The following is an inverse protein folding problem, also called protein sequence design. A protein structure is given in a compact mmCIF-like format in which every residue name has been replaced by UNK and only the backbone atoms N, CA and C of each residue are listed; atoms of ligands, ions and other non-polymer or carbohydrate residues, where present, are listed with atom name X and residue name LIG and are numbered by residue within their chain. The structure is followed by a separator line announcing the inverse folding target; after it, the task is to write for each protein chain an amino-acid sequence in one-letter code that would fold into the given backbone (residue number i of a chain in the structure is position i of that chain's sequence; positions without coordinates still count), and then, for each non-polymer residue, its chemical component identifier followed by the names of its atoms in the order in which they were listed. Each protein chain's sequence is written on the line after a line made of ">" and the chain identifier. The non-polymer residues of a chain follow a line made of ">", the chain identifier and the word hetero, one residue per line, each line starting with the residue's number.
data_IF_797239721251
#
_entry.id   IF_797239721251
#
_cell.length_a   1.000
_cell.length_b   1.000
_cell.length_c   1.000
_cell.angle_alpha   90.00
_cell.angle_beta   90.00
_cell.angle_gamma   90.00
#
_symmetry.space_group_name_H-M   'P 1'
#
loop_
_entity.id
_entity.type
_entity.pdbx_description
1 polymer ?
#
# COMPACT_ATOMS: atom_id res chain seq x y z
N UNK A 1 -3.13 -36.77 27.08
CA UNK A 1 -2.44 -35.30 26.79
C UNK A 1 -1.60 -35.08 25.63
N UNK A 2 -0.59 -35.56 25.43
CA UNK A 2 0.61 -35.61 24.61
C UNK A 2 0.05 -35.60 23.00
N UNK A 3 -0.88 -36.12 22.50
CA UNK A 3 -1.53 -36.23 20.81
C UNK A 3 -2.13 -34.77 21.05
N UNK A 4 -3.09 -34.30 21.72
CA UNK A 4 -3.40 -32.88 21.61
C UNK A 4 -2.58 -32.06 21.16
N UNK A 5 -1.58 -31.87 21.93
CA UNK A 5 -0.65 -30.92 22.01
C UNK A 5 -0.04 -31.11 20.78
N UNK A 6 0.68 -32.26 20.10
CA UNK A 6 1.38 -32.29 18.79
C UNK A 6 0.30 -31.96 17.89
N UNK A 7 -1.11 -32.34 17.66
CA UNK A 7 -2.45 -31.73 17.00
C UNK A 7 -2.17 -30.27 16.64
N UNK A 8 -1.79 -29.38 18.00
CA UNK A 8 -1.87 -27.89 17.83
C UNK A 8 -0.63 -27.16 17.56
N UNK A 9 0.19 -28.19 17.55
CA UNK A 9 1.49 -27.42 16.96
C UNK A 9 1.52 -27.56 15.84
N UNK A 10 1.12 -28.67 14.38
CA UNK A 10 0.97 -29.08 13.47
C UNK A 10 0.13 -27.96 12.65
N UNK A 11 -0.84 -27.43 13.41
CA UNK A 11 -1.74 -26.40 13.37
C UNK A 11 -1.34 -25.12 12.86
N UNK A 12 -0.14 -25.39 13.66
CA UNK A 12 0.49 -23.38 13.68
C UNK A 12 1.88 -23.54 12.72
N UNK A 13 2.27 -24.78 12.75
CA UNK A 13 3.48 -24.73 10.97
C UNK A 13 2.95 -25.05 9.87
N UNK A 14 1.56 -24.45 9.75
CA UNK A 14 0.79 -24.35 7.96
C UNK A 14 0.65 -22.61 7.85
N UNK A 15 1.19 -21.74 8.51
CA UNK A 15 1.35 -20.76 8.18
C UNK A 15 2.23 -20.22 6.89
N UNK A 16 2.34 -20.80 5.48
CA UNK A 16 2.97 -20.22 4.62
C UNK A 16 3.07 -18.57 4.71
N UNK A 17 4.24 -17.54 5.45
CA UNK A 17 4.78 -16.52 5.27
C UNK A 17 5.10 -16.89 3.78
N UNK A 18 4.14 -15.78 2.98
CA UNK A 18 5.04 -15.23 1.79
C UNK A 18 5.47 -14.00 2.29
N UNK A 19 7.12 -14.38 1.89
CA UNK A 19 8.03 -13.42 1.70
C UNK A 19 7.98 -12.61 0.46
N UNK A 20 8.15 -11.85 -0.47
CA UNK A 20 8.44 -11.05 -0.73
C UNK A 20 10.04 -11.35 -1.43
N UNK A 21 10.23 -12.35 -2.08
CA UNK A 21 11.55 -12.83 -2.95
C UNK A 21 12.33 -11.79 -3.87
N UNK A 22 12.67 -11.00 -4.15
CA UNK A 22 13.40 -10.27 -5.05
C UNK A 22 14.68 -11.14 -6.07
N UNK A 23 14.19 -11.58 -7.16
CA UNK A 23 15.32 -12.37 -7.61
C UNK A 23 16.67 -11.94 -7.86
N UNK A 24 16.64 -10.43 -8.22
CA UNK A 24 18.09 -9.72 -8.15
C UNK A 24 17.52 -8.20 -8.39
N UNK A 25 17.94 -7.28 -7.68
CA UNK A 25 17.48 -6.13 -7.75
C UNK A 25 18.29 -5.64 -9.95
N UNK A 26 17.28 -5.41 -10.65
CA UNK A 26 18.04 -5.11 -11.97
C UNK A 26 18.93 -4.37 -12.43
N UNK A 27 19.73 -3.91 -13.45
CA UNK A 27 20.34 -2.97 -13.88
C UNK A 27 19.62 -1.58 -13.59
N UNK A 28 20.18 -0.31 -13.70
CA UNK A 28 19.58 1.03 -14.07
C UNK A 28 18.89 1.00 -14.90
N UNK A 29 19.49 0.72 -16.43
CA UNK A 29 18.59 0.38 -17.31
C UNK A 29 16.75 -0.16 -17.49
N UNK A 30 17.29 -1.25 -17.41
CA UNK A 30 15.95 -2.16 -16.70
C UNK A 30 15.03 -1.76 -15.95
N UNK A 31 15.62 -1.07 -14.67
CA UNK A 31 14.36 -0.53 -14.19
C UNK A 31 13.99 0.82 -14.71
N UNK A 32 15.08 1.79 -15.36
CA UNK A 32 14.38 2.57 -16.05
C UNK A 32 13.22 2.33 -17.12
N UNK A 33 13.65 1.54 -18.31
CA UNK A 33 12.83 0.90 -18.80
C UNK A 33 11.42 0.75 -18.35
N UNK A 34 11.39 0.19 -17.49
CA UNK A 34 10.05 -0.64 -16.20
C UNK A 34 9.47 0.57 -15.63
N UNK A 35 10.21 1.04 -15.18
CA UNK A 35 9.70 2.40 -14.35
C UNK A 35 8.51 3.45 -15.22
N UNK A 36 7.44 3.98 -15.45
CA UNK A 36 6.63 5.41 -15.35
C UNK A 36 7.52 6.58 -15.22
N UNK A 37 7.59 6.32 -13.67
CA UNK A 37 7.94 7.51 -13.38
C UNK A 37 9.57 7.29 -12.73
N UNK A 38 10.51 8.06 -13.08
CA UNK A 38 11.81 8.19 -12.28
C UNK A 38 12.09 9.54 -11.70
N UNK A 39 12.27 9.50 -10.06
CA UNK A 39 12.62 11.51 -9.76
C UNK A 39 13.51 10.69 -8.67
N UNK A 40 13.89 11.99 -7.68
CA UNK A 40 14.78 12.25 -6.48
C UNK A 40 13.12 13.04 -5.58
N UNK A 41 12.83 12.84 -4.46
CA UNK A 41 12.10 13.55 -3.79
C UNK A 41 11.76 13.35 -2.05
N UNK A 42 11.74 14.19 -1.25
CA UNK A 42 11.21 14.29 -0.01
C UNK A 42 9.70 13.48 0.71
N UNK A 43 9.40 12.77 1.24
CA UNK A 43 8.15 12.42 1.92
C UNK A 43 8.14 13.65 2.83
N UNK A 44 6.90 14.23 2.43
CA UNK A 44 6.46 15.03 3.06
C UNK A 44 4.76 14.97 4.02
N UNK A 45 4.60 14.06 3.24
CA UNK A 45 2.98 13.82 4.03
C UNK A 45 2.75 11.66 4.14
N UNK A 46 2.39 11.30 5.31
CA UNK A 46 1.98 9.91 5.06
C UNK A 46 0.60 9.88 5.71
N UNK A 47 -0.09 9.30 4.45
CA UNK A 47 -1.85 9.12 4.93
C UNK A 47 -1.51 7.47 4.87
N UNK A 48 -2.35 6.70 6.47
CA UNK A 48 -2.38 5.34 6.58
C UNK A 48 -3.80 5.38 7.03
N UNK A 49 -4.68 5.73 6.25
CA UNK A 49 -6.30 5.64 6.96
C UNK A 49 -6.86 5.10 5.68
N UNK A 50 -6.33 4.61 4.80
CA UNK A 50 -6.56 4.49 3.51
C UNK A 50 -7.16 2.87 3.65
N UNK A 51 -8.01 2.20 2.84
CA UNK A 51 -8.04 0.77 2.52
C UNK A 51 -8.57 0.24 1.58
N UNK A 52 -7.89 -0.87 0.99
CA UNK A 52 -8.38 -1.54 -0.18
C UNK A 52 -9.29 -2.63 0.14
N UNK A 53 -10.10 -3.09 -1.36
CA UNK A 53 -11.27 -3.59 -1.63
C UNK A 53 -11.15 -4.92 -0.51
N UNK A 54 -10.34 -5.81 -0.13
CA UNK A 54 -10.03 -6.80 0.43
C UNK A 54 -9.47 -6.76 1.82
N UNK A 55 -9.73 -5.32 2.06
CA UNK A 55 -9.35 -4.92 3.72
C UNK A 55 -7.73 -4.94 4.03
N UNK A 56 -6.94 -4.28 2.98
CA UNK A 56 -5.52 -4.29 3.22
C UNK A 56 -5.30 -2.78 3.28
N UNK A 57 -4.35 -2.34 4.37
CA UNK A 57 -4.22 -1.25 4.53
C UNK A 57 -3.48 -0.53 3.53
N UNK A 58 -3.69 0.57 3.25
CA UNK A 58 -2.77 1.45 2.17
C UNK A 58 -2.61 2.63 2.61
N UNK A 59 -1.28 2.71 2.56
CA UNK A 59 -0.53 4.00 2.21
C UNK A 59 -0.61 4.69 1.17
N UNK A 60 -0.60 6.38 1.81
CA UNK A 60 -0.75 7.29 0.58
C UNK A 60 0.94 8.18 0.63
N UNK A 61 1.95 8.48 0.07
CA UNK A 61 2.80 9.07 0.44
C UNK A 61 2.82 9.79 -0.55
N UNK A 62 2.73 11.37 -0.19
CA UNK A 62 2.92 12.76 -0.79
C UNK A 62 4.40 13.42 -0.85
N UNK A 63 4.70 13.31 -2.18
CA UNK A 63 6.69 13.18 -2.27
C UNK A 63 6.63 14.70 -2.50
N UNK A 64 7.31 15.81 -2.10
CA UNK A 64 8.01 16.52 -2.80
C UNK A 64 9.18 16.56 -4.05
N UNK A 65 8.80 16.48 -5.24
CA UNK A 65 9.96 16.38 -5.97
C UNK A 65 11.01 17.68 -6.35
N UNK A 66 12.13 16.60 -5.67
CA UNK A 66 13.68 17.39 -5.87
C UNK A 66 14.35 17.77 -7.23
N UNK A 67 13.68 16.51 -8.10
CA UNK A 67 14.33 16.29 -9.70
C UNK A 67 13.60 15.21 -9.87
N UNK A 68 13.27 15.85 -11.33
CA UNK A 68 12.44 14.40 -11.91
C UNK A 68 13.58 13.93 -13.27
N UNK A 69 13.98 12.59 -13.05
CA UNK A 69 14.40 11.94 -14.77
C UNK A 69 13.70 11.89 -15.70
N UNK A 70 12.42 11.36 -15.40
CA UNK A 70 11.53 10.33 -16.61
C UNK A 70 9.87 10.56 -15.81
N UNK A 71 9.33 11.32 -16.60
CA UNK A 71 7.88 11.47 -16.10
C UNK A 71 7.24 10.93 -17.53
N UNK A 72 5.80 10.17 -17.50
CA UNK A 72 4.99 10.56 -19.05
C UNK A 72 4.26 11.25 -18.90
N UNK A 73 4.09 12.42 -17.84
CA UNK A 73 3.09 13.30 -18.10
C UNK A 73 3.56 14.43 -18.33
N UNK A 74 4.51 15.13 -17.04
CA UNK A 74 4.90 16.36 -16.67
C UNK A 74 5.80 16.62 -16.17
N UNK A 75 6.96 17.13 -16.40
CA UNK A 75 8.19 17.13 -15.66
C UNK A 75 8.44 18.29 -14.73
N UNK A 76 7.76 18.98 -15.05
CA UNK A 76 7.60 20.45 -14.00
C UNK A 76 6.37 20.34 -12.34
N UNK A 77 6.12 19.01 -12.35
CA UNK A 77 5.14 18.74 -10.85
C UNK A 77 6.26 18.88 -9.68
N UNK A 78 5.54 19.41 -8.48
CA UNK A 78 5.82 19.65 -7.85
C UNK A 78 5.90 18.80 -6.54
N UNK A 79 4.62 18.12 -6.87
CA UNK A 79 3.86 17.02 -5.57
C UNK A 79 3.69 15.82 -6.60
N UNK A 80 4.08 14.44 -6.09
CA UNK A 80 3.90 13.50 -6.39
C UNK A 80 2.83 12.54 -5.05
N UNK A 81 2.13 11.68 -5.81
CA UNK A 81 1.53 10.54 -4.53
C UNK A 81 1.85 9.44 -5.08
N UNK A 82 2.43 8.81 -4.09
CA UNK A 82 2.84 7.28 -4.09
C UNK A 82 2.15 6.57 -3.71
N UNK A 83 1.60 5.38 -4.01
CA UNK A 83 0.56 4.58 -3.27
C UNK A 83 1.41 3.24 -2.81
N UNK A 84 1.36 2.33 -1.87
CA UNK A 84 1.66 1.36 -1.16
C UNK A 84 0.57 0.57 -0.46
N UNK A 85 0.28 -0.75 -0.88
CA UNK A 85 -0.46 -2.05 0.77
C UNK A 85 0.18 -2.20 1.54
N UNK A 86 -0.19 -2.39 2.41
CA UNK A 86 0.52 -2.86 3.79
C UNK A 86 1.48 -3.73 3.54
N UNK A 87 2.29 -4.28 4.48
CA UNK A 87 3.48 -5.25 4.50
C UNK A 87 3.58 -6.58 4.03
N UNK A 88 2.36 -7.27 3.58
CA UNK A 88 2.47 -8.75 3.31
C UNK A 88 2.20 -8.32 1.68
N UNK A 89 2.27 -6.95 1.54
CA UNK A 89 2.67 -7.07 -0.34
C UNK A 89 3.86 -6.49 -0.97
N UNK A 90 4.83 -6.52 -1.69
CA UNK A 90 6.15 -6.32 -2.47
C UNK A 90 6.19 -4.94 -2.36
N UNK A 91 5.45 -4.34 -1.60
CA UNK A 91 5.46 -2.85 -1.95
C UNK A 91 6.70 -1.91 -1.55
N UNK A 92 7.17 -1.25 -1.46
CA UNK A 92 8.09 -0.29 -0.88
C UNK A 92 7.39 0.41 -0.17
N UNK A 93 8.33 0.86 1.08
CA UNK A 93 7.72 1.75 2.38
C UNK A 93 8.52 2.75 2.40
N UNK A 94 7.75 4.08 2.64
CA UNK A 94 8.36 5.35 2.74
C UNK A 94 8.76 5.67 4.60
N UNK A 95 9.22 6.24 4.71
CA UNK A 95 9.64 7.39 5.77
C UNK A 95 9.65 8.79 5.69
N UNK A 96 8.60 9.27 6.88
CA UNK A 96 8.37 10.94 6.63
C UNK A 96 9.73 11.54 6.65
N UNK A 97 9.77 12.58 6.26
CA UNK A 97 10.72 13.36 6.33
C UNK A 97 12.10 13.00 5.56
N UNK A 98 12.19 11.95 5.48
CA UNK A 98 13.56 11.27 4.39
C UNK A 98 13.62 11.61 2.77
N UNK A 99 14.46 11.35 1.69
CA UNK A 99 14.82 11.42 0.82
C UNK A 99 14.94 10.53 0.20
N UNK A 100 14.55 10.35 -0.95
CA UNK A 100 14.55 8.90 -1.82
C UNK A 100 14.66 8.65 -3.15
N UNK A 101 15.62 7.66 -4.09
CA UNK A 101 15.28 8.11 -5.45
C UNK A 101 14.29 6.90 -5.25
N UNK A 102 12.96 7.57 -6.53
CA UNK A 102 11.80 6.95 -6.53
C UNK A 102 11.85 6.36 -7.99
N UNK A 103 11.73 5.00 -8.41
CA UNK A 103 11.35 4.39 -9.61
C UNK A 103 10.31 3.32 -9.57
N UNK A 104 9.16 4.77 -9.69
CA UNK A 104 7.64 4.17 -10.04
C UNK A 104 6.93 3.63 -10.88
N UNK A 105 5.95 2.94 -11.05
CA UNK A 105 5.40 2.17 -12.00
C UNK A 105 3.93 2.64 -11.93
N UNK A 106 3.18 3.00 -12.83
CA UNK A 106 1.85 3.58 -12.94
C UNK A 106 0.62 2.10 -13.01
N UNK A 107 0.43 1.75 -12.16
CA UNK A 107 -0.49 1.61 -11.85
C UNK A 107 -1.97 1.16 -11.55
N UNK A 108 -3.06 1.00 -12.40
CA UNK A 108 -4.42 1.96 -12.16
C UNK A 108 -4.42 3.25 -12.08
N UNK A 109 -3.80 3.96 -12.60
CA UNK A 109 -3.72 5.59 -12.45
C UNK A 109 -2.77 5.96 -11.12
N UNK A 110 -2.48 5.03 -10.31
CA UNK A 110 -1.80 5.52 -9.08
C UNK A 110 -0.21 4.68 -9.86
N UNK A 111 0.81 5.70 -9.02
CA UNK A 111 2.46 5.58 -8.80
C UNK A 111 2.38 4.20 -7.64
N UNK A 112 3.18 3.26 -7.60
CA UNK A 112 3.21 2.28 -7.13
C UNK A 112 4.97 1.77 -7.14
N UNK A 113 5.39 1.68 -6.22
CA UNK A 113 7.03 1.23 -5.51
C UNK A 113 7.32 -0.26 -5.34
N UNK A 114 7.87 -0.74 -5.83
CA UNK A 114 8.06 -2.55 -5.69
C UNK A 114 9.59 -2.74 -4.32
N UNK A 115 9.49 -3.21 -3.75
CA UNK A 115 10.79 -2.98 -3.39
C UNK A 115 12.17 -3.89 -3.88
N UNK A 116 11.41 -4.59 -4.61
CA UNK A 116 12.69 -5.25 -5.90
C UNK A 116 13.33 -4.38 -7.18
N UNK A 117 12.49 -3.12 -7.07
CA UNK A 117 13.04 -1.71 -7.72
C UNK A 117 14.23 -1.41 -6.53
N UNK A 118 15.02 -0.31 -7.81
CA UNK A 118 16.14 0.42 -7.48
C UNK A 118 15.49 1.28 -6.74
N UNK A 119 14.56 1.52 -6.18
CA UNK A 119 13.44 3.08 -4.85
C UNK A 119 14.80 2.50 -3.93
N UNK A 120 14.92 3.76 -3.56
CA UNK A 120 16.17 3.53 -2.17
C UNK A 120 15.91 4.64 -1.47
N UNK A 121 16.87 5.10 -0.12
CA UNK A 121 17.07 6.30 0.17
C UNK A 121 18.46 7.01 -0.78
N UNK A 122 18.32 7.92 -0.82
CA UNK A 122 18.96 8.79 -1.54
C UNK A 122 20.49 8.90 -1.07
N UNK A 123 20.44 9.02 0.46
CA UNK A 123 22.13 8.82 0.81
C UNK A 123 22.84 7.44 0.86
N UNK A 124 21.50 6.50 0.59
CA UNK A 124 22.08 5.12 0.32
C UNK A 124 22.18 4.53 -1.57
N UNK A 125 22.68 5.80 -1.94
CA UNK A 125 22.31 5.64 -3.77
C UNK A 125 23.56 6.14 -4.60
N UNK A 126 24.61 4.95 -4.99
CA UNK A 126 25.44 5.22 -5.83
C UNK A 126 25.76 6.35 -6.21
N UNK A 127 26.68 6.99 -6.49
CA UNK A 127 26.86 8.05 -7.44
C UNK A 127 26.95 7.79 -9.12
N UNK A 128 27.24 6.92 -9.05
CA UNK A 128 27.70 6.28 -10.85
C UNK A 128 25.73 5.94 -11.37
N UNK A 129 24.64 5.74 -10.26
CA UNK A 129 23.81 5.43 -10.59
C UNK A 129 23.08 6.52 -10.91
N UNK A 130 23.37 8.08 -10.18
CA UNK A 130 22.87 9.13 -10.60
C UNK A 130 23.68 9.63 -11.74
N UNK A 131 24.75 9.49 -11.77
CA UNK A 131 25.18 10.16 -13.36
C UNK A 131 24.44 8.85 -14.53
N UNK A 132 24.16 7.48 -14.25
CA UNK A 132 24.13 7.15 -15.69
C UNK A 132 22.58 7.70 -15.50
N UNK A 133 21.59 7.58 -14.32
CA UNK A 133 19.73 8.90 -14.57
C UNK A 133 20.43 9.86 -15.36
N UNK A 134 21.26 10.94 -15.06
CA UNK A 134 21.53 12.07 -16.13
C UNK A 134 22.07 11.70 -17.57
N UNK A 135 22.02 10.88 -18.10
CA UNK A 135 22.67 10.46 -19.14
C UNK A 135 21.23 9.93 -19.86
N UNK A 136 20.55 9.18 -19.32
CA UNK A 136 19.48 8.45 -19.47
C UNK A 136 18.74 10.06 -20.02
N UNK A 137 18.15 10.63 -18.97
CA UNK A 137 17.47 11.85 -19.10
C UNK A 137 17.69 13.08 -20.04
N UNK A 138 19.33 13.30 -20.50
CA UNK A 138 19.81 13.64 -21.27
C UNK A 138 18.99 13.23 -22.67
N UNK A 139 18.94 11.81 -23.11
CA UNK A 139 18.68 10.99 -24.01
C UNK A 139 17.11 11.32 -23.99
N UNK A 140 16.47 10.73 -22.73
CA UNK A 140 15.18 10.80 -22.90
C UNK A 140 14.29 12.17 -23.26
N UNK A 141 15.32 13.75 -22.85
CA UNK A 141 14.60 14.50 -23.41
C UNK A 141 14.37 14.96 -25.02
N UNK A 142 15.43 13.86 -25.61
CA UNK A 142 15.71 14.27 -26.95
C UNK A 142 14.89 13.70 -27.61
N UNK A 143 14.71 12.54 -27.17
CA UNK A 143 13.54 11.65 -27.35
C UNK A 143 12.23 11.67 -27.17
N UNK A 144 11.86 12.29 -26.57
CA UNK A 144 10.66 13.37 -26.11
C UNK A 144 9.98 14.68 -26.19
N UNK A 145 10.43 15.02 -27.46
CA UNK A 145 10.61 16.18 -27.69
C UNK A 145 8.15 17.02 -27.61
N UNK A 146 7.82 15.74 -28.01
CA UNK A 146 6.14 16.34 -27.81
C UNK A 146 5.56 16.57 -26.38
N UNK A 147 4.70 17.57 -26.52
CA UNK A 147 4.27 17.59 -25.51
C UNK A 147 2.67 16.84 -25.18
N UNK A 148 2.80 16.11 -24.45
CA UNK A 148 1.57 15.05 -23.76
C UNK A 148 0.94 15.51 -22.84
N UNK A 149 -0.09 16.09 -23.59
CA UNK A 149 -1.67 16.46 -22.31
C UNK A 149 -2.13 15.89 -21.71
N UNK A 150 -1.96 15.61 -20.15
CA UNK A 150 -2.57 14.66 -19.37
C UNK A 150 -4.30 14.95 -19.10
N UNK A 151 -5.27 14.38 -19.04
CA UNK A 151 -6.62 14.38 -18.58
C UNK A 151 -6.55 14.23 -17.11
N UNK A 152 -6.98 15.47 -16.50
CA UNK A 152 -6.78 15.38 -14.98
C UNK A 152 -7.97 15.09 -14.34
N UNK A 153 -9.02 15.10 -15.05
CA UNK A 153 -10.23 13.99 -14.84
C UNK A 153 -10.29 12.78 -14.27
N UNK A 154 -9.53 11.77 -14.87
CA UNK A 154 -9.40 10.82 -14.68
C UNK A 154 -8.63 10.51 -13.24
N UNK A 155 -7.58 11.18 -12.85
CA UNK A 155 -6.89 11.30 -11.66
C UNK A 155 -7.67 11.43 -10.52
N UNK A 156 -8.36 12.24 -10.82
CA UNK A 156 -9.05 13.18 -9.30
C UNK A 156 -10.68 12.32 -8.98
N UNK A 157 -11.06 11.26 -10.55
CA UNK A 157 -12.33 10.44 -9.88
C UNK A 157 -12.07 9.17 -9.71
N UNK A 158 -10.49 8.35 -9.92
CA UNK A 158 -10.14 7.17 -9.28
C UNK A 158 -9.75 7.93 -7.38
N UNK A 159 -8.95 9.06 -7.26
CA UNK A 159 -8.59 9.09 -5.89
C UNK A 159 -10.05 9.10 -5.15
N UNK A 160 -11.41 9.89 -5.99
CA UNK A 160 -11.93 9.90 -5.00
C UNK A 160 -13.06 8.45 -5.40
N UNK A 161 -12.90 7.72 -5.94
CA UNK A 161 -13.07 6.28 -5.94
C UNK A 161 -12.21 5.50 -5.04
N UNK A 162 -11.19 5.77 -4.77
CA UNK A 162 -10.79 4.82 -3.88
C UNK A 162 -10.77 5.27 -2.23
N UNK A 163 -11.00 6.48 -2.03
CA UNK A 163 -11.63 7.11 -0.75
C UNK A 163 -12.96 6.76 -0.66
N UNK A 164 -13.85 6.63 -1.29
CA UNK A 164 -15.17 5.88 -0.98
C UNK A 164 -15.14 4.96 -1.04
N UNK A 165 -14.65 4.19 -1.41
CA UNK A 165 -14.54 2.51 -1.56
C UNK A 165 -14.08 2.08 0.03
N UNK A 166 -12.88 2.77 0.49
CA UNK A 166 -12.26 2.74 1.52
C UNK A 166 -13.29 3.12 3.03
N UNK A 167 -14.25 4.14 2.57
CA UNK A 167 -14.84 4.58 3.49
C UNK A 167 -16.10 3.60 3.70
N UNK A 168 -16.95 3.00 2.65
CA UNK A 168 -18.02 1.90 2.31
C UNK A 168 -17.56 0.84 2.94
N UNK A 169 -15.93 0.24 2.73
CA UNK A 169 -15.60 -0.82 3.67
C UNK A 169 -15.29 -0.30 4.94
N UNK A 170 -15.07 0.70 5.72
CA UNK A 170 -15.17 0.84 6.90
C UNK A 170 -16.33 1.24 7.79
N UNK A 171 -17.09 1.43 7.31
CA UNK A 171 -18.88 1.27 7.48
C UNK A 171 -19.33 0.14 7.85
N UNK A 172 -18.98 -1.17 6.32
CA UNK A 172 -19.63 -2.15 6.61
C UNK A 172 -18.95 -3.03 7.38
N UNK A 173 -17.19 -2.83 8.15
CA UNK A 173 -17.05 -3.66 9.20
C UNK A 173 -17.59 -3.47 10.31
N UNK A 174 -18.11 -1.87 10.80
CA UNK A 174 -18.39 -1.16 11.93
C UNK A 174 -20.27 -1.97 11.84
N UNK A 175 -20.48 -1.73 10.77
CA UNK A 175 -22.26 -2.68 10.51
C UNK A 175 -21.61 -4.12 11.17
N UNK A 176 -20.94 -4.68 10.74
CA UNK A 176 -20.80 -6.57 11.14
C UNK A 176 -20.80 -6.08 12.64
N UNK A 177 -19.29 -5.36 13.18
CA UNK A 177 -18.89 -5.76 14.39
C UNK A 177 -20.30 -5.43 15.37
N UNK A 178 -21.00 -3.88 14.78
CA UNK A 178 -22.67 -3.89 15.70
C UNK A 178 -23.67 -4.74 15.77
N UNK A 179 -23.98 -5.49 14.63
CA UNK A 179 -24.57 -6.63 14.73
C UNK A 179 -24.20 -7.97 15.45
N UNK A 180 -22.80 -8.05 15.42
CA UNK A 180 -22.24 -9.29 16.19
C UNK A 180 -22.59 -8.58 17.86
N UNK A 181 -22.09 -7.69 17.84
CA UNK A 181 -22.23 -7.36 19.24
C UNK A 181 -23.80 -7.23 19.73
N UNK A 182 -24.59 -6.99 18.65
CA UNK A 182 -25.94 -7.00 18.99
C UNK A 182 -26.89 -8.73 19.39
N UNK A 183 -26.16 -9.73 18.33
CA UNK A 183 -26.55 -11.04 18.19
C UNK A 183 -26.25 -11.82 20.07
N UNK A 184 -24.98 -10.64 20.48
CA UNK A 184 -24.15 -11.60 21.23
C UNK A 184 -24.81 -11.06 22.48
N UNK A 185 -25.22 -9.86 22.66
CA UNK A 185 -26.30 -9.48 24.02
C UNK A 185 -27.72 -9.78 24.40
N UNK A 186 -28.26 -10.54 22.55
CA UNK A 186 -29.40 -10.86 22.61
C UNK A 186 -29.28 -12.36 23.24
N UNK A 187 -27.84 -12.96 22.88
CA UNK A 187 -27.94 -14.18 23.50
C UNK A 187 -27.73 -14.59 24.97
N UNK A 188 -27.07 -13.61 25.97
CA UNK A 188 -26.65 -13.19 26.94
C UNK A 188 -28.11 -13.17 27.97
N UNK A 189 -29.31 -12.12 27.01
CA UNK A 189 -30.01 -12.18 27.95
C UNK A 189 -31.28 -13.46 27.86
N UNK A 190 -31.12 -14.60 26.73
CA UNK A 190 -31.94 -15.60 26.64
C UNK A 190 -31.29 -16.93 27.71
N UNK A 191 -29.90 -16.57 27.79
CA UNK A 191 -29.13 -17.31 28.74
C UNK A 191 -29.59 -16.76 30.04
N UNK A 192 -30.13 -15.65 30.04
CA UNK A 192 -30.25 -15.17 31.72
C UNK A 192 -31.91 -15.61 31.99
N UNK A 193 -32.25 -15.54 31.28
CA UNK A 193 -33.98 -15.68 31.33
C UNK A 193 -33.62 -17.00 31.22
N UNK A 194 -33.00 -18.63 30.86
CA UNK A 194 -33.54 -20.06 30.90
C UNK A 194 -32.74 -19.76 32.82
N UNK A 195 -32.03 -19.24 33.22
CA UNK A 195 -31.47 -19.34 34.15
C UNK A 195 -32.03 -19.10 35.61
N UNK A 196 -33.14 -17.85 35.22
CA UNK A 196 -34.06 -17.92 35.77
C UNK A 196 -35.28 -18.49 36.08
N UNK A 197 -35.71 -19.15 35.04
CA UNK A 197 -36.78 -20.03 34.71
C UNK A 197 -36.62 -21.54 35.63
N UNK A 198 -35.34 -21.84 35.64
CA UNK A 198 -34.76 -23.21 36.06
C UNK A 198 -34.66 -22.98 37.39
N UNK A 199 -34.20 -22.29 37.90
CA UNK A 199 -34.20 -21.37 39.54
C UNK A 199 -35.61 -21.60 40.43
N UNK A 200 -36.60 -21.04 39.55
CA UNK A 200 -37.67 -20.70 39.66
C UNK A 200 -38.70 -22.17 40.07
N UNK A 201 -37.93 -22.84 38.71
CA UNK A 201 -38.62 -24.43 39.19
C UNK A 201 -38.32 -25.18 39.92
N UNK A 202 -37.31 -25.24 40.70
CA UNK A 202 -36.38 -26.22 41.78
C UNK A 202 -36.64 -25.48 42.96
N UNK A 203 -37.55 -23.83 43.35
CA UNK A 203 -37.83 -24.08 44.34
C UNK A 203 -39.11 -23.86 44.59
N UNK A 204 -40.10 -24.55 43.74
CA UNK A 204 -41.65 -24.59 44.12
C UNK A 204 -41.15 -26.25 44.25
#
# INVERSE_FOLDING_TARGET
>A
MNKLIIGIIFLFCGVKSYSCECSERGTISKNWEGASEVFTGKIIKVDSLLYGNNGAKIYSFTVKIIKSYKSEFFLGRELRTVISQSSASCDYMFSLGEVYLIYAKEESQTLACSICSRTNRLKNVEKEEIQTLEKLYSKYLSDNSEVRTMRLENNIQYQIGLVKNSLEEKLKMKEKIIYGLLSLNILLVIIIIIIALRRRKNSM
#
